data_IF_740991732133
#
_entry.id   IF_740991732133
#
_cell.length_a   1.000
_cell.length_b   1.000
_cell.length_c   1.000
_cell.angle_alpha   90.00
_cell.angle_beta   90.00
_cell.angle_gamma   90.00
#
_symmetry.space_group_name_H-M   'P 1'
#
loop_
_entity.id
_entity.type
_entity.pdbx_description
1 polymer ?
#
# COMPACT_ATOMS: atom_id res chain seq x y z
N UNK A 1 14.54 -21.31 11.12
CA UNK A 1 14.46 -19.88 10.62
C UNK A 1 13.14 -18.98 10.34
N UNK A 2 12.46 -20.04 9.72
CA UNK A 2 10.91 -19.15 9.56
C UNK A 2 10.14 -19.31 11.01
N UNK A 3 10.20 -20.68 11.42
CA UNK A 3 9.53 -21.16 12.33
C UNK A 3 9.41 -20.46 13.87
N UNK A 4 10.46 -19.89 14.23
CA UNK A 4 10.78 -19.21 15.09
C UNK A 4 10.25 -17.59 14.89
N UNK A 5 10.20 -17.11 13.42
CA UNK A 5 9.75 -15.89 13.15
C UNK A 5 8.04 -15.60 13.62
N UNK A 6 7.50 -17.04 13.30
CA UNK A 6 5.73 -17.46 13.18
C UNK A 6 5.48 -17.62 14.81
N UNK A 7 6.19 -18.11 15.62
CA UNK A 7 6.29 -18.18 16.84
C UNK A 7 6.20 -16.61 17.76
N UNK A 8 6.62 -15.86 17.59
CA UNK A 8 6.68 -14.73 18.23
C UNK A 8 5.09 -13.90 17.73
N UNK A 9 5.02 -13.98 16.06
CA UNK A 9 4.02 -12.55 15.76
C UNK A 9 2.67 -13.83 16.03
N UNK A 10 2.04 -13.87 16.88
CA UNK A 10 0.96 -14.77 16.87
C UNK A 10 -0.32 -14.53 16.30
N UNK A 11 -0.42 -12.65 15.74
CA UNK A 11 -1.75 -12.35 15.28
C UNK A 11 -1.31 -11.91 13.55
N UNK A 12 -0.51 -12.46 12.92
CA UNK A 12 -0.11 -12.50 11.29
C UNK A 12 -1.73 -12.28 10.63
N UNK A 13 -2.70 -13.28 11.20
CA UNK A 13 -4.10 -13.27 10.46
C UNK A 13 -4.20 -12.33 10.22
N UNK A 14 -4.31 -11.35 11.92
CA UNK A 14 -4.94 -10.38 11.79
C UNK A 14 -4.51 -8.79 10.72
N UNK A 15 -2.83 -9.53 10.88
CA UNK A 15 -2.21 -8.07 10.15
C UNK A 15 -1.91 -8.03 8.80
N UNK A 16 -2.19 -9.32 8.14
CA UNK A 16 -1.96 -9.55 6.98
C UNK A 16 -2.11 -8.47 5.60
N UNK A 17 -3.36 -8.21 6.01
CA UNK A 17 -4.38 -7.51 5.37
C UNK A 17 -3.23 -6.02 5.16
N UNK A 18 -2.98 -5.55 6.23
CA UNK A 18 -2.41 -4.24 6.81
C UNK A 18 -1.01 -4.52 5.70
N UNK A 19 -0.36 -5.31 5.72
CA UNK A 19 0.69 -5.91 5.09
C UNK A 19 0.79 -5.60 3.50
N UNK A 20 -0.59 -6.41 3.36
CA UNK A 20 -0.93 -6.33 1.56
C UNK A 20 -0.99 -5.16 1.48
N UNK A 21 -1.56 -4.37 1.83
CA UNK A 21 -1.91 -2.48 1.53
C UNK A 21 -0.56 -1.97 1.83
N UNK A 22 0.19 -1.81 2.78
CA UNK A 22 1.52 -1.39 2.97
C UNK A 22 2.37 -1.85 1.75
N UNK A 23 2.61 -2.94 1.41
CA UNK A 23 3.45 -3.43 0.25
C UNK A 23 3.16 -3.53 -1.45
N UNK A 24 1.64 -2.53 -0.87
CA UNK A 24 1.21 -1.98 -2.52
C UNK A 24 1.40 -0.52 -2.39
N UNK A 25 1.50 -0.24 -1.62
CA UNK A 25 1.76 1.22 -1.51
C UNK A 25 3.19 1.79 -1.49
N UNK A 26 3.78 0.82 -1.34
CA UNK A 26 5.24 1.44 -0.86
C UNK A 26 5.52 1.63 -2.33
N UNK A 27 6.57 2.51 -2.35
CA UNK A 27 7.49 3.07 -3.72
C UNK A 27 8.61 2.17 -3.97
N UNK A 28 9.08 1.43 -5.18
CA UNK A 28 9.94 0.86 -5.50
C UNK A 28 11.57 1.62 -5.36
N UNK A 29 11.98 1.34 -4.84
CA UNK A 29 13.54 1.58 -4.68
C UNK A 29 14.09 2.39 -6.19
N UNK A 30 14.05 1.69 -7.61
CA UNK A 30 14.73 1.85 -8.08
C UNK A 30 13.75 2.65 -9.33
N UNK A 31 12.50 2.90 -9.26
CA UNK A 31 11.28 3.51 -9.95
C UNK A 31 10.94 4.08 -9.23
N UNK A 32 10.48 4.57 -7.88
CA UNK A 32 9.53 5.75 -6.78
C UNK A 32 8.32 4.91 -7.31
N UNK A 33 7.52 4.23 -8.17
CA UNK A 33 6.48 3.60 -8.49
C UNK A 33 5.74 2.78 -7.48
N UNK A 34 5.07 2.99 -6.87
CA UNK A 34 4.37 2.02 -6.47
C UNK A 34 3.65 0.83 -6.95
N UNK A 35 3.55 -0.43 -6.50
CA UNK A 35 2.86 -1.61 -7.17
C UNK A 35 1.33 -1.40 -7.94
N UNK A 36 0.65 -0.50 -6.34
CA UNK A 36 -0.35 0.21 -6.91
C UNK A 36 -0.57 0.96 -8.37
N UNK A 37 0.09 2.01 -8.58
CA UNK A 37 0.12 2.62 -9.42
C UNK A 37 0.52 2.03 -10.79
N UNK A 38 1.35 1.03 -11.06
CA UNK A 38 1.62 0.15 -11.59
C UNK A 38 0.58 -0.39 -11.89
N UNK A 39 -0.16 -0.90 -11.49
CA UNK A 39 -1.15 -2.05 -11.45
C UNK A 39 -2.38 -1.32 -12.01
N UNK A 40 -3.13 0.00 -11.35
CA UNK A 40 -4.16 0.47 -11.21
C UNK A 40 -4.44 1.43 -11.72
N UNK A 41 -3.06 2.64 -12.11
CA UNK A 41 -2.74 3.82 -12.89
C UNK A 41 -3.37 5.00 -11.50
N UNK A 42 -3.59 4.60 -10.22
CA UNK A 42 -4.08 5.26 -9.20
C UNK A 42 -3.57 4.74 -7.88
N UNK A 43 -3.29 4.94 -6.69
CA UNK A 43 -2.68 5.23 -5.63
C UNK A 43 -3.87 4.65 -4.61
N UNK A 44 -3.59 3.30 -4.09
CA UNK A 44 -4.65 2.84 -3.13
C UNK A 44 -4.48 3.35 -1.59
N UNK A 45 -6.05 3.98 -1.35
CA UNK A 45 -6.38 4.60 0.30
C UNK A 45 -6.78 3.85 1.11
N UNK A 46 -6.01 3.93 2.06
CA UNK A 46 -6.79 3.30 3.27
C UNK A 46 -7.84 3.10 3.65
N UNK A 47 -8.49 2.51 3.99
CA UNK A 47 -10.15 2.16 4.07
C UNK A 47 -10.53 3.41 5.19
N UNK A 48 -9.76 3.53 5.88
CA UNK A 48 -10.27 4.83 6.94
C UNK A 48 -10.17 5.99 6.62
N UNK A 49 -9.56 5.80 5.26
CA UNK A 49 -9.51 7.69 4.61
C UNK A 49 -10.68 8.25 4.31
N UNK A 50 -11.61 8.64 4.75
CA UNK A 50 -13.27 8.75 3.98
C UNK A 50 -12.81 10.16 3.67
N UNK A 51 -12.31 10.29 2.68
CA UNK A 51 -11.57 11.83 1.81
C UNK A 51 -12.72 11.14 0.50
N UNK A 52 -14.13 11.06 0.60
CA UNK A 52 -14.81 10.65 -0.83
C UNK A 52 -14.37 11.53 -2.01
N UNK A 53 -14.32 10.57 -3.23
CA UNK A 53 -14.36 11.42 -4.17
C UNK A 53 -14.09 12.68 -4.56
N UNK A 54 -13.11 13.84 -4.61
CA UNK A 54 -12.72 14.85 -5.92
C UNK A 54 -11.58 14.94 -6.12
N UNK A 55 -11.88 14.20 -7.53
CA UNK A 55 -10.67 14.36 -8.44
C UNK A 55 -10.48 15.68 -8.76
N UNK A 56 -9.55 16.83 -8.41
CA UNK A 56 -9.11 18.03 -8.84
C UNK A 56 -7.69 17.91 -8.10
N UNK A 57 -6.66 18.52 -8.68
CA UNK A 57 -6.68 19.02 -10.01
C UNK A 57 -5.61 18.12 -11.11
N UNK A 58 -5.38 18.47 -12.33
CA UNK A 58 -4.56 17.79 -13.73
C UNK A 58 -3.36 18.30 -13.22
N UNK A 59 -2.73 17.43 -13.33
CA UNK A 59 -1.06 17.84 -13.87
C UNK A 59 -0.67 18.66 -14.26
N UNK A 60 -0.12 19.64 -13.60
CA UNK A 60 0.25 21.32 -13.97
C UNK A 60 2.13 20.60 -14.49
N UNK A 61 2.43 20.55 -15.89
CA UNK A 61 3.81 20.41 -16.22
C UNK A 61 4.72 21.54 -16.48
N UNK A 62 4.31 22.53 -15.66
CA UNK A 62 5.80 23.70 -15.45
C UNK A 62 7.15 23.78 -14.38
#
# INVERSE_FOLDING_TARGET
MLQIFTSEHKHWDRVIGNINFALRTAPSATTGITPAMATFLKELRPFWDNRDVAYDAPFDPQ
#
